data_IF_944423393233
#
_entry.id   IF_944423393233
#
_cell.length_a   1.000
_cell.length_b   1.000
_cell.length_c   1.000
_cell.angle_alpha   90.00
_cell.angle_beta   90.00
_cell.angle_gamma   90.00
#
_symmetry.space_group_name_H-M   'P 1'
#
loop_
_entity.id
_entity.type
_entity.pdbx_description
1 polymer ?
#
# COMPACT_ATOMS: atom_id res chain seq x y z
N UNK A 1 16.55 5.70 7.64
CA UNK A 1 16.37 5.33 6.22
C UNK A 1 14.43 5.95 5.71
N UNK A 2 14.67 6.64 4.60
CA UNK A 2 13.47 7.12 4.17
C UNK A 2 12.50 6.13 4.01
N UNK A 3 11.35 6.19 3.55
CA UNK A 3 10.32 5.49 3.37
C UNK A 3 10.68 4.44 1.89
N UNK A 4 11.10 5.29 1.12
CA UNK A 4 11.12 4.59 0.13
C UNK A 4 12.24 3.44 0.11
N UNK A 5 13.30 3.97 0.53
CA UNK A 5 14.43 3.11 0.96
C UNK A 5 14.16 2.00 1.38
N UNK A 6 12.99 2.35 2.99
CA UNK A 6 12.84 0.81 3.46
C UNK A 6 12.16 0.00 3.01
N UNK A 7 10.99 0.39 2.22
CA UNK A 7 10.64 -0.42 1.04
C UNK A 7 11.27 -0.87 -0.17
N UNK A 8 11.92 -0.22 -0.58
CA UNK A 8 13.20 -1.17 -1.46
C UNK A 8 13.79 -2.27 -1.76
N UNK A 9 14.18 -2.06 -0.30
CA UNK A 9 15.02 -2.96 0.78
C UNK A 9 14.87 -3.98 1.81
N UNK A 10 13.68 -3.45 1.95
CA UNK A 10 13.58 -4.34 3.98
C UNK A 10 12.31 -5.41 3.15
N UNK A 11 12.30 -6.54 3.35
CA UNK A 11 11.75 -7.74 3.06
C UNK A 11 10.52 -8.11 4.53
N UNK A 12 9.20 -8.68 4.03
CA UNK A 12 8.25 -8.82 4.95
C UNK A 12 7.10 -9.01 4.61
N UNK A 13 5.90 -8.67 5.10
CA UNK A 13 5.01 -9.27 4.72
C UNK A 13 4.21 -8.04 4.94
N UNK A 14 3.27 -7.63 4.67
CA UNK A 14 1.92 -6.35 4.48
C UNK A 14 1.17 -6.41 4.26
N UNK A 15 0.14 -5.73 5.68
CA UNK A 15 -1.63 -6.40 5.71
C UNK A 15 -2.30 -5.15 5.48
N UNK A 16 -2.77 -4.79 4.31
CA UNK A 16 -4.20 -3.78 4.64
C UNK A 16 -5.36 -4.06 5.02
N UNK A 17 -5.68 -2.87 6.20
CA UNK A 17 -6.87 -3.18 6.97
C UNK A 17 -7.54 -1.46 6.22
N UNK A 18 -8.92 -1.99 6.05
CA UNK A 18 -10.32 -1.11 5.32
C UNK A 18 -10.89 -1.04 6.15
N UNK A 19 -11.99 -0.42 5.72
CA UNK A 19 -13.54 -0.11 6.53
C UNK A 19 -13.90 0.56 5.37
N UNK A 20 -15.39 -0.26 5.17
CA UNK A 20 -16.55 0.71 4.71
C UNK A 20 -17.06 1.76 5.49
N UNK A 21 -18.37 2.42 4.75
CA UNK A 21 -18.77 3.54 5.42
C UNK A 21 -19.76 2.93 6.73
N UNK A 22 -20.35 1.65 6.52
CA UNK A 22 -20.76 0.64 7.94
C UNK A 22 -20.17 0.59 8.98
N UNK A 23 -18.66 0.47 8.78
CA UNK A 23 -18.17 0.07 9.58
C UNK A 23 -17.50 -1.28 9.57
N UNK A 24 -17.92 -1.79 8.41
CA UNK A 24 -17.20 -2.82 8.54
C UNK A 24 -15.48 -3.37 8.07
N UNK A 25 -15.54 -3.93 8.65
CA UNK A 25 -13.81 -4.21 8.11
C UNK A 25 -13.19 -5.30 7.72
N UNK A 26 -11.99 -5.01 6.66
CA UNK A 26 -10.93 -6.08 6.00
C UNK A 26 -9.80 -6.06 6.39
N UNK A 27 -9.27 -7.24 5.83
CA UNK A 27 -7.77 -7.59 6.17
C UNK A 27 -7.17 -7.87 4.96
N UNK A 28 -6.24 -7.82 4.43
CA UNK A 28 -5.97 -8.52 3.38
C UNK A 28 -4.29 -8.15 3.34
N UNK A 29 -3.67 -9.61 2.60
CA UNK A 29 -2.34 -9.46 2.37
C UNK A 29 -1.97 -7.98 1.31
N UNK A 30 -1.08 -7.00 1.39
CA UNK A 30 -0.26 -6.44 -0.01
C UNK A 30 0.88 -6.16 0.10
N UNK A 31 0.88 -6.47 -1.03
CA UNK A 31 3.03 -6.55 -0.96
C UNK A 31 2.99 -4.60 -0.84
N UNK A 32 4.28 -4.24 -0.34
CA UNK A 32 5.16 -3.13 -0.05
C UNK A 32 4.38 -2.23 -1.38
N UNK A 33 3.95 -0.50 -0.73
CA UNK A 33 3.98 0.16 -1.49
C UNK A 33 4.76 0.91 -2.28
N UNK A 34 4.42 1.28 -3.31
CA UNK A 34 4.68 2.30 -4.00
C UNK A 34 5.28 3.40 -3.61
N UNK A 35 6.52 3.95 -3.30
CA UNK A 35 6.90 5.05 -2.66
C UNK A 35 6.36 6.34 -3.34
N UNK A 36 5.54 7.23 -3.78
CA UNK A 36 6.13 8.51 -4.60
C UNK A 36 6.47 9.22 -3.62
N UNK A 37 6.31 9.97 -2.96
CA UNK A 37 6.89 10.56 -1.81
C UNK A 37 7.17 10.42 -0.36
N UNK A 38 8.12 10.68 0.23
CA UNK A 38 8.07 10.69 1.68
C UNK A 38 6.83 10.31 2.45
N UNK A 39 5.38 11.43 2.11
CA UNK A 39 4.09 10.84 2.92
C UNK A 39 3.30 10.67 2.08
N UNK A 40 3.42 10.13 0.74
CA UNK A 40 2.45 9.84 -0.45
C UNK A 40 3.16 8.28 -1.11
N UNK A 41 2.08 7.15 -0.44
CA UNK A 41 2.44 6.18 -1.29
C UNK A 41 1.03 5.47 -2.23
N UNK A 42 1.77 4.70 -3.00
CA UNK A 42 0.56 4.06 -3.75
C UNK A 42 0.30 2.39 -3.60
N UNK A 43 -0.71 1.92 -4.01
CA UNK A 43 -1.01 0.47 -3.92
C UNK A 43 -1.90 0.20 -5.25
N UNK A 44 -1.44 -0.98 -5.80
CA UNK A 44 -1.99 -1.56 -7.19
C UNK A 44 -3.02 -2.11 -6.45
N UNK A 45 -4.33 -2.15 -6.52
CA UNK A 45 -5.53 -2.78 -6.00
C UNK A 45 -6.25 -3.28 -6.87
N UNK A 46 -6.76 -4.77 -7.40
CA UNK A 46 -7.67 -5.10 -7.72
C UNK A 46 -8.97 -4.90 -7.26
N UNK A 47 -10.14 -5.27 -8.12
CA UNK A 47 -11.40 -4.38 -7.62
C UNK A 47 -11.89 -5.81 -6.68
N UNK A 48 -11.83 -5.19 -5.68
CA UNK A 48 -12.16 -6.41 -4.73
C UNK A 48 -12.68 -5.93 -3.17
N UNK A 49 -12.75 -6.34 -2.29
CA UNK A 49 -13.32 -5.70 -0.75
C UNK A 49 -12.38 -4.44 -0.54
N UNK A 50 -10.63 -4.28 -0.85
CA UNK A 50 -10.26 -3.36 0.01
C UNK A 50 -10.64 -1.96 -0.91
N UNK A 51 -10.75 -2.38 -2.47
CA UNK A 51 -11.10 -1.35 -3.04
C UNK A 51 -11.88 -0.32 -2.95
N UNK A 52 -12.94 -1.50 -2.67
CA UNK A 52 -14.73 -0.98 -2.85
C UNK A 52 -14.42 -0.01 -1.26
N UNK A 53 -13.70 -0.84 -0.09
CA UNK A 53 -14.15 0.00 1.11
C UNK A 53 -13.63 1.43 1.00
N UNK A 54 -12.19 1.40 0.01
CA UNK A 54 -11.27 2.47 0.13
C UNK A 54 -12.62 4.11 -0.85
N UNK A 55 -13.24 3.72 -1.58
CA UNK A 55 -14.40 4.06 -2.19
C UNK A 55 -15.29 4.85 -1.08
N UNK A 56 -15.87 4.51 -0.42
CA UNK A 56 -16.69 4.98 0.72
C UNK A 56 -16.32 5.33 1.98
N UNK A 57 -14.85 4.57 1.91
CA UNK A 57 -13.69 5.46 3.58
C UNK A 57 -12.82 5.36 3.06
N UNK A 58 -12.17 6.43 3.44
CA UNK A 58 -10.82 7.24 3.04
C UNK A 58 -9.49 6.67 3.88
N UNK A 59 -9.66 6.26 5.10
CA UNK A 59 -9.40 5.35 6.13
C UNK A 59 -8.71 4.19 6.02
N UNK A 60 -7.50 3.89 5.90
CA UNK A 60 -7.01 2.93 5.63
C UNK A 60 -5.59 2.90 6.72
N UNK A 61 -4.97 1.55 7.23
CA UNK A 61 -4.31 1.54 7.64
C UNK A 61 -3.42 0.20 7.58
N UNK A 62 -2.11 0.42 7.34
CA UNK A 62 -1.01 -0.59 6.60
C UNK A 62 0.02 -0.65 7.65
N UNK A 63 0.35 -2.59 8.03
CA UNK A 63 1.35 -2.95 8.61
C UNK A 63 2.26 -3.86 7.86
N UNK A 64 3.33 -3.25 8.53
CA UNK A 64 4.60 -4.03 7.20
C UNK A 64 5.17 -4.83 8.53
N UNK A 65 5.36 -6.28 8.41
CA UNK A 65 6.38 -6.68 9.18
C UNK A 65 7.29 -7.45 8.56
N UNK A 66 8.63 -7.00 9.36
CA UNK A 66 10.13 -7.28 8.29
C UNK A 66 9.94 -9.18 8.51
N UNK A 67 10.86 -9.35 7.29
CA UNK A 67 11.37 -10.78 7.87
C UNK A 67 12.10 -11.43 8.98
N UNK A 68 12.14 -12.25 9.84
CA UNK A 68 12.98 -12.52 10.61
C UNK A 68 12.17 -12.78 11.62
N UNK A 69 13.29 -12.99 12.97
CA UNK A 69 12.99 -13.06 14.65
C UNK A 69 12.19 -11.32 14.93
N UNK A 70 11.20 -11.64 16.06
CA UNK A 70 10.89 -10.70 16.45
C UNK A 70 9.72 -10.07 16.08
N UNK A 71 8.59 -8.71 16.51
CA UNK A 71 8.01 -8.23 15.69
C UNK A 71 8.61 -6.92 15.13
N UNK A 72 9.09 -6.81 14.30
CA UNK A 72 9.71 -5.50 13.72
C UNK A 72 9.30 -4.71 12.35
N UNK A 73 8.68 -3.70 12.42
CA UNK A 73 8.34 -3.29 11.26
C UNK A 73 7.53 -1.65 11.66
N UNK A 74 5.96 -1.56 10.79
CA UNK A 74 5.87 -0.23 10.80
C UNK A 74 4.14 -0.47 10.30
N UNK A 75 3.67 0.03 11.17
CA UNK A 75 2.12 0.47 10.86
C UNK A 75 2.04 1.90 10.12
N UNK A 76 1.48 1.73 9.26
CA UNK A 76 1.63 3.51 8.63
C UNK A 76 -0.64 3.76 8.53
N UNK A 77 -0.59 4.78 8.93
CA UNK A 77 -1.95 5.30 9.25
C UNK A 77 -2.10 6.62 7.65
N UNK A 78 -2.99 5.70 6.95
CA UNK A 78 -3.42 6.49 5.39
C UNK A 78 -4.69 7.10 5.34
N UNK A 79 -4.96 7.72 4.47
CA UNK A 79 -6.21 8.83 3.58
C UNK A 79 -5.98 8.36 2.26
N UNK A 80 -6.54 7.86 1.66
CA UNK A 80 -6.80 8.15 0.36
C UNK A 80 -6.73 9.36 -0.19
N UNK A 81 -6.03 9.77 -0.95
CA UNK A 81 -5.81 11.10 -1.59
C UNK A 81 -6.34 11.37 -3.18
N UNK A 82 -6.81 10.18 -3.99
CA UNK A 82 -6.95 9.94 -5.02
C UNK A 82 -6.24 8.60 -6.07
N UNK A 83 -6.48 8.63 -7.24
CA UNK A 83 -6.57 7.30 -8.43
C UNK A 83 -5.33 7.83 -9.57
N UNK A 84 -4.74 6.97 -9.83
CA UNK A 84 -4.01 7.35 -11.12
C UNK A 84 -4.51 7.10 -12.01
N UNK A 85 -5.21 7.15 -13.46
CA UNK A 85 -5.67 6.74 -14.40
C UNK A 85 -4.76 6.76 -15.24
N UNK A 86 -3.88 7.73 -15.78
CA UNK A 86 -2.91 7.55 -16.68
C UNK A 86 -1.98 6.44 -16.82
N UNK A 87 -2.30 5.80 -17.71
CA UNK A 87 -1.46 4.49 -18.09
C UNK A 87 0.29 4.58 -18.14
N UNK A 88 1.10 5.70 -18.71
CA UNK A 88 1.81 6.06 -18.87
C UNK A 88 2.48 6.62 -17.55
N UNK A 89 1.80 7.28 -16.71
CA UNK A 89 2.35 7.42 -15.33
C UNK A 89 2.34 5.98 -14.38
N UNK A 90 1.38 5.24 -14.41
CA UNK A 90 1.42 4.06 -13.57
C UNK A 90 2.66 3.54 -14.10
N UNK A 91 3.37 3.32 -15.47
CA UNK A 91 4.07 2.47 -16.22
C UNK A 91 5.62 3.25 -15.18
N UNK A 92 5.49 4.50 -15.69
CA UNK A 92 6.80 4.87 -14.87
C UNK A 92 6.84 5.16 -13.26
N UNK A 93 5.91 4.52 -12.63
CA UNK A 93 6.22 4.69 -11.21
C UNK A 93 6.24 3.20 -10.87
N UNK A 94 5.98 2.07 -11.86
CA UNK A 94 6.12 0.68 -11.58
C UNK A 94 7.82 0.67 -11.67
N UNK A 95 8.34 1.17 -12.86
CA UNK A 95 9.58 1.17 -13.77
C UNK A 95 10.88 1.48 -12.77
N UNK A 96 10.49 2.60 -11.43
CA UNK A 96 11.22 2.71 -10.72
C UNK A 96 11.37 1.71 -10.07
N UNK A 97 10.58 0.73 -9.73
CA UNK A 97 10.57 -0.20 -8.49
C UNK A 97 11.84 -1.34 -9.11
N UNK A 98 12.94 -1.42 -8.48
CA UNK A 98 13.89 -2.28 -9.25
C UNK A 98 14.22 -3.60 -8.85
N UNK A 99 14.21 -4.83 -9.45
CA UNK A 99 14.21 -5.89 -9.68
C UNK A 99 13.00 -6.59 -8.94
N UNK A 100 11.84 -5.91 -8.73
CA UNK A 100 10.86 -6.68 -7.65
C UNK A 100 9.98 -7.55 -8.75
N UNK A 101 9.96 -8.77 -8.08
CA UNK A 101 8.98 -9.65 -8.72
C UNK A 101 7.73 -9.31 -8.41
N UNK A 102 6.76 -8.61 -9.38
CA UNK A 102 5.57 -8.01 -9.40
C UNK A 102 4.85 -9.59 -10.03
N UNK A 103 3.62 -9.79 -9.84
CA UNK A 103 2.89 -10.61 -10.32
C UNK A 103 2.62 -9.90 -11.63
N UNK A 104 2.21 -10.70 -12.63
CA UNK A 104 1.95 -10.01 -14.02
C UNK A 104 0.74 -10.45 -13.91
N UNK A 105 -0.43 -10.66 -13.01
CA UNK A 105 -1.72 -10.82 -13.54
C UNK A 105 -2.55 -9.70 -14.44
N UNK A 106 -3.28 -10.35 -15.15
CA UNK A 106 -3.73 -9.25 -16.02
C UNK A 106 -5.22 -8.73 -15.51
N UNK A 107 -5.25 -9.39 -14.23
CA UNK A 107 -6.57 -8.45 -13.61
C UNK A 107 -6.43 -7.14 -13.98
N UNK A 108 -7.56 -6.27 -14.20
CA UNK A 108 -7.75 -4.73 -14.03
C UNK A 108 -7.22 -4.63 -13.02
N UNK A 109 -6.17 -3.45 -12.50
CA UNK A 109 -6.19 -3.41 -11.11
C UNK A 109 -6.25 -0.95 -11.22
N UNK A 110 -6.53 -0.76 -10.00
CA UNK A 110 -6.95 0.18 -9.85
C UNK A 110 -5.22 0.88 -8.93
N UNK A 111 -5.09 2.03 -9.38
CA UNK A 111 -3.40 2.89 -8.53
C UNK A 111 -3.94 3.72 -8.00
N UNK A 112 -3.92 3.85 -6.42
CA UNK A 112 -4.63 4.18 -5.85
C UNK A 112 -3.28 4.85 -4.75
N UNK A 113 -3.97 5.80 -4.53
CA UNK A 113 -2.83 7.19 -3.63
C UNK A 113 -3.37 7.18 -2.43
N UNK A 114 -2.40 7.29 -1.44
CA UNK A 114 -2.69 7.44 0.08
C UNK A 114 -1.64 8.63 0.32
N UNK A 115 -1.82 9.40 1.33
CA UNK A 115 -0.97 9.99 2.61
C UNK A 115 -0.86 9.28 3.54
N UNK A 116 0.32 9.22 4.32
CA UNK A 116 0.74 8.89 5.32
C UNK A 116 0.72 9.74 6.46
N UNK A 117 -0.67 9.55 7.06
CA UNK A 117 -0.57 10.22 8.14
C UNK A 117 0.26 10.33 9.73
N UNK A 118 0.62 9.38 9.56
CA UNK A 118 1.44 8.83 10.87
C UNK A 118 2.01 7.50 10.59
N UNK A 119 2.97 7.20 11.36
CA UNK A 119 4.32 6.26 11.17
C UNK A 119 4.20 5.70 12.37
N UNK A 120 3.92 4.53 13.06
CA UNK A 120 4.29 3.50 14.24
C UNK A 120 4.97 1.93 14.40
N UNK A 121 5.47 1.66 15.44
CA UNK A 121 6.00 0.17 14.99
C UNK A 121 4.89 -0.19 15.36
N UNK A 122 5.31 -1.72 14.86
CA UNK A 122 4.60 -2.83 15.05
C UNK A 122 3.55 -3.40 16.28
N UNK A 123 4.10 -3.23 17.63
CA UNK A 123 4.06 -3.35 18.63
C UNK A 123 3.94 -1.93 19.45
#
# INVERSE_FOLDING_TARGET
MSLAEYFETIEGTGILATSNSDGNVDLAIYSRPYVIEENKIAFSMLERTSYANVQSNPKAAYMFIEKGQGYKGKRLYLKKSGEETDPQRIEEIKSQRMKRHESTTESARHFVYFSVENIRAVV
#
